data_IF_021260762719
#
_entry.id   IF_021260762719
#
_cell.length_a   1.000
_cell.length_b   1.000
_cell.length_c   1.000
_cell.angle_alpha   90.00
_cell.angle_beta   90.00
_cell.angle_gamma   90.00
#
_symmetry.space_group_name_H-M   'P 1'
#
loop_
_entity.id
_entity.type
_entity.pdbx_description
1 polymer ?
#
# COMPACT_ATOMS: atom_id res chain seq x y z
N UNK A 1 3.52 42.19 16.08
CA UNK A 1 4.44 40.59 16.79
C UNK A 1 3.48 39.21 17.05
N UNK A 2 2.22 39.44 18.08
CA UNK A 2 1.10 38.19 18.07
C UNK A 2 0.87 37.88 16.70
N UNK A 3 0.55 38.35 15.46
CA UNK A 3 0.05 37.99 14.36
C UNK A 3 1.14 37.12 13.65
N UNK A 4 2.15 36.78 13.70
CA UNK A 4 3.22 36.54 13.28
C UNK A 4 3.61 35.02 14.28
N UNK A 5 3.89 35.24 15.79
CA UNK A 5 3.61 33.54 16.11
C UNK A 5 2.57 32.99 16.12
N UNK A 6 1.07 33.97 15.59
CA UNK A 6 0.08 32.72 15.54
C UNK A 6 0.29 32.18 14.22
N UNK A 7 0.59 32.57 13.12
CA UNK A 7 0.96 31.99 12.17
C UNK A 7 1.75 30.80 11.58
N UNK A 8 3.31 31.12 12.24
CA UNK A 8 3.98 29.97 12.55
C UNK A 8 3.56 28.86 13.80
N UNK A 9 3.00 29.38 14.93
CA UNK A 9 2.01 27.99 15.37
C UNK A 9 1.29 27.13 14.63
N UNK A 10 0.03 27.87 13.77
CA UNK A 10 -0.82 27.31 12.70
C UNK A 10 0.16 26.36 11.77
N UNK A 11 1.34 27.25 11.17
CA UNK A 11 2.21 26.01 10.42
C UNK A 11 2.94 24.85 10.78
N UNK A 12 3.48 25.16 12.56
CA UNK A 12 4.08 23.78 13.12
C UNK A 12 3.12 22.94 13.22
N UNK A 13 1.95 23.50 13.68
CA UNK A 13 0.76 22.00 13.66
C UNK A 13 0.23 21.48 12.49
N UNK A 14 0.32 22.19 11.42
CA UNK A 14 -0.11 21.23 10.17
C UNK A 14 0.94 20.62 9.97
N UNK A 15 2.12 21.15 10.25
CA UNK A 15 3.32 20.30 9.56
C UNK A 15 3.79 18.84 10.50
N UNK A 16 3.49 19.30 11.76
CA UNK A 16 3.26 18.09 12.44
C UNK A 16 2.26 16.91 12.41
N UNK A 17 0.91 17.29 12.30
CA UNK A 17 -0.19 16.42 11.98
C UNK A 17 0.07 15.86 10.52
N UNK A 18 0.44 16.59 9.71
CA UNK A 18 0.87 15.98 8.16
C UNK A 18 1.93 15.14 8.15
N UNK A 19 3.18 14.99 8.84
CA UNK A 19 4.15 14.48 9.38
C UNK A 19 3.53 12.94 10.08
N UNK A 20 2.67 13.24 11.22
CA UNK A 20 2.10 12.02 11.69
C UNK A 20 1.46 11.29 10.62
N UNK A 21 0.44 11.72 10.05
CA UNK A 21 -0.30 11.14 9.04
C UNK A 21 0.28 10.29 8.26
N UNK A 22 1.71 10.75 7.16
CA UNK A 22 2.74 10.21 6.66
C UNK A 22 3.26 9.04 6.90
N UNK A 23 3.54 9.23 8.35
CA UNK A 23 4.52 8.22 9.42
C UNK A 23 3.00 7.05 10.01
N UNK A 24 2.16 7.33 10.27
CA UNK A 24 0.97 6.43 10.83
C UNK A 24 1.00 5.24 9.09
N UNK A 25 0.49 6.15 7.96
CA UNK A 25 0.25 5.55 6.68
C UNK A 25 1.36 4.87 6.12
N UNK A 26 2.90 5.02 6.15
CA UNK A 26 3.88 4.00 6.17
C UNK A 26 4.05 3.19 7.09
N UNK A 27 3.86 3.19 8.31
CA UNK A 27 3.79 2.12 9.13
C UNK A 27 2.72 1.22 9.03
N UNK A 28 1.73 2.08 8.58
CA UNK A 28 0.33 0.62 8.53
C UNK A 28 0.74 0.32 7.15
N UNK A 29 1.12 0.48 5.85
CA UNK A 29 1.29 -0.09 4.47
C UNK A 29 2.75 -1.61 5.13
N UNK A 30 3.72 -0.62 5.36
CA UNK A 30 4.69 -2.22 6.03
C UNK A 30 4.27 -3.06 6.17
N UNK A 31 3.45 -2.84 8.12
CA UNK A 31 2.61 -3.64 8.86
C UNK A 31 1.92 -4.47 7.92
N UNK A 32 1.11 -4.09 6.96
CA UNK A 32 -0.09 -4.63 6.01
C UNK A 32 0.93 -5.90 5.13
N UNK A 33 1.79 -5.38 4.54
CA UNK A 33 3.01 -5.98 3.46
C UNK A 33 3.11 -7.17 3.91
N UNK A 34 3.76 -7.02 5.32
CA UNK A 34 4.10 -8.00 5.96
C UNK A 34 3.24 -9.05 6.78
N UNK A 35 1.82 -8.46 6.74
CA UNK A 35 0.57 -9.38 7.45
C UNK A 35 0.42 -10.00 5.99
N UNK A 36 0.35 -9.55 5.02
CA UNK A 36 -0.29 -10.59 3.53
C UNK A 36 1.12 -10.96 3.38
N UNK A 37 2.33 -10.49 3.25
CA UNK A 37 3.29 -11.91 2.59
C UNK A 37 3.42 -13.08 3.56
N UNK A 38 2.99 -12.78 5.02
CA UNK A 38 3.42 -13.79 6.01
C UNK A 38 1.69 -14.71 5.90
N UNK A 39 0.95 -14.24 5.15
CA UNK A 39 -0.44 -15.27 5.24
C UNK A 39 -1.64 -14.57 6.09
N UNK A 40 -1.71 -13.72 6.58
CA UNK A 40 -2.55 -13.44 7.08
C UNK A 40 -3.29 -13.94 8.32
N UNK A 41 -2.45 -15.26 8.69
CA UNK A 41 -2.90 -15.96 9.06
C UNK A 41 -2.92 -16.25 11.24
N UNK A 42 -3.99 -16.75 11.53
CA UNK A 42 -3.54 -17.36 13.13
C UNK A 42 -2.38 -17.25 13.20
N UNK A 43 -1.47 -18.02 12.74
CA UNK A 43 -0.23 -18.06 13.09
C UNK A 43 0.70 -17.02 12.93
N UNK A 44 0.79 -15.92 12.28
CA UNK A 44 1.00 -14.32 12.11
C UNK A 44 1.07 -13.74 13.26
N UNK A 45 -0.34 -14.03 14.04
CA UNK A 45 -0.64 -13.12 14.61
C UNK A 45 0.07 -13.22 16.06
N UNK A 46 -0.07 -14.94 16.54
CA UNK A 46 0.58 -15.29 17.51
C UNK A 46 2.17 -15.48 17.49
N UNK A 47 2.88 -15.00 16.18
CA UNK A 47 4.47 -15.05 16.25
C UNK A 47 4.55 -13.47 16.81
N UNK A 48 3.85 -12.78 16.25
CA UNK A 48 4.05 -10.62 16.60
C UNK A 48 3.73 -10.78 18.51
N UNK A 49 2.26 -11.76 18.60
CA UNK A 49 2.15 -11.53 20.20
C UNK A 49 3.50 -11.86 20.87
N UNK A 50 3.57 -13.08 20.26
CA UNK A 50 4.43 -13.31 21.01
C UNK A 50 6.12 -13.02 21.30
N UNK A 51 6.53 -12.33 19.81
CA UNK A 51 7.35 -12.01 20.08
C UNK A 51 7.47 -10.62 20.57
N UNK A 52 6.66 -9.62 20.65
CA UNK A 52 6.16 -8.49 21.55
C UNK A 52 6.57 -8.93 22.92
N UNK A 53 5.75 -9.96 23.19
CA UNK A 53 6.28 -9.97 24.60
C UNK A 53 6.85 -10.74 25.23
N UNK A 54 8.01 -11.59 24.57
CA UNK A 54 9.04 -11.67 24.94
C UNK A 54 10.20 -10.39 24.98
N UNK A 55 10.09 -9.74 23.77
CA UNK A 55 10.81 -8.39 23.91
C UNK A 55 10.70 -7.11 24.97
N UNK A 56 9.04 -7.30 25.23
CA UNK A 56 8.93 -6.31 26.60
C UNK A 56 8.84 -7.30 27.90
N UNK A 57 8.96 -8.57 27.82
CA UNK A 57 10.13 -8.92 29.02
C UNK A 57 11.34 -9.14 29.61
N UNK A 58 12.24 -9.29 28.07
CA UNK A 58 13.72 -9.17 28.44
C UNK A 58 14.17 -8.10 28.51
N UNK A 59 13.27 -6.77 27.99
CA UNK A 59 13.64 -5.64 28.41
C UNK A 59 13.74 -4.87 29.46
N UNK A 60 12.19 -5.22 30.27
CA UNK A 60 12.01 -5.37 31.76
C UNK A 60 13.23 -5.89 32.90
N UNK A 61 13.14 -7.05 32.52
CA UNK A 61 14.34 -7.95 33.01
C UNK A 61 15.09 -7.50 33.32
N UNK A 62 15.96 -6.82 31.91
CA UNK A 62 17.31 -6.50 31.74
C UNK A 62 17.16 -5.04 32.25
N UNK A 63 16.31 -3.88 32.46
CA UNK A 63 15.78 -2.38 32.77
C UNK A 63 16.18 -2.88 34.44
N UNK A 64 15.66 -3.99 35.05
CA UNK A 64 15.42 -4.37 36.36
C UNK A 64 16.97 -4.32 36.85
N UNK A 65 17.63 -5.06 36.31
CA UNK A 65 19.19 -5.70 36.54
C UNK A 65 20.45 -4.25 36.43
N UNK A 66 19.76 -3.25 36.17
CA UNK A 66 20.55 -2.34 35.60
C UNK A 66 21.00 -1.59 37.08
N UNK A 67 22.31 -1.58 37.36
CA UNK A 67 22.97 -0.58 38.36
C UNK A 67 23.75 -0.13 38.24
N UNK A 68 23.57 1.43 38.13
CA UNK A 68 24.02 2.68 37.74
C UNK A 68 25.60 2.80 38.79
N UNK A 69 26.13 2.25 38.19
CA UNK A 69 28.03 2.53 38.67
C UNK A 69 28.35 3.87 37.75
N UNK A 70 29.41 4.44 38.21
CA UNK A 70 29.79 5.74 37.74
C UNK A 70 30.77 5.59 37.00
N UNK A 71 31.87 4.87 37.33
CA UNK A 71 32.85 4.38 36.85
C UNK A 71 32.87 3.16 35.48
N UNK A 72 31.70 2.91 35.45
CA UNK A 72 31.82 1.68 34.42
C UNK A 72 30.48 2.00 33.44
N UNK A 73 29.80 2.96 33.54
CA UNK A 73 28.35 3.45 32.83
C UNK A 73 28.80 2.64 31.02
N UNK A 74 29.79 3.09 30.25
CA UNK A 74 29.99 3.27 28.67
C UNK A 74 30.43 0.92 28.53
N UNK A 75 30.79 0.61 29.36
CA UNK A 75 31.13 -0.33 29.77
C UNK A 75 29.91 -1.13 29.75
N UNK A 76 29.32 -1.29 30.88
CA UNK A 76 27.93 -2.11 30.93
C UNK A 76 26.78 -1.74 29.68
N UNK A 77 26.76 -0.15 29.21
CA UNK A 77 26.16 -0.27 28.24
C UNK A 77 25.99 -1.01 27.10
N UNK A 78 27.47 -1.14 26.92
CA UNK A 78 27.94 -1.70 25.13
C UNK A 78 27.51 -3.36 25.33
N UNK A 79 28.03 -3.32 26.68
CA UNK A 79 27.41 -5.11 27.81
C UNK A 79 26.09 -5.70 27.45
N UNK A 80 24.96 -4.63 27.44
CA UNK A 80 23.61 -4.63 27.90
C UNK A 80 23.10 -4.69 26.44
N UNK A 81 23.62 -3.93 25.47
CA UNK A 81 23.52 -3.90 24.44
C UNK A 81 23.54 -5.43 23.05
N UNK A 82 24.99 -5.60 23.47
CA UNK A 82 25.23 -7.04 23.18
C UNK A 82 24.01 -8.42 23.58
N UNK A 83 23.82 -8.02 24.70
CA UNK A 83 23.02 -9.00 25.37
C UNK A 83 21.82 -8.96 24.78
N UNK A 84 21.08 -7.51 25.17
CA UNK A 84 19.52 -7.55 24.07
C UNK A 84 19.36 -8.13 22.86
N UNK A 85 20.88 -7.55 22.37
CA UNK A 85 20.56 -8.29 20.96
C UNK A 85 20.93 -9.27 20.74
N UNK A 86 21.64 -10.45 21.46
CA UNK A 86 21.55 -11.52 21.36
C UNK A 86 20.12 -12.53 21.53
N UNK A 87 19.73 -12.12 22.79
CA UNK A 87 17.94 -12.31 23.25
C UNK A 87 17.16 -11.80 22.14
N UNK A 88 17.49 -10.81 21.32
CA UNK A 88 16.23 -10.41 20.93
C UNK A 88 15.99 -10.91 19.70
N UNK A 89 17.76 -11.60 18.98
CA UNK A 89 17.35 -13.20 18.09
C UNK A 89 16.45 -14.38 18.24
N UNK A 90 16.96 -14.54 20.08
CA UNK A 90 16.58 -15.75 20.29
C UNK A 90 15.07 -15.93 20.35
N UNK A 91 14.65 -14.41 21.07
CA UNK A 91 12.98 -14.20 20.60
C UNK A 91 12.60 -14.48 19.60
N UNK A 92 12.97 -13.93 18.36
CA UNK A 92 12.49 -14.31 17.18
C UNK A 92 12.55 -16.09 16.73
N UNK A 93 13.57 -16.37 17.19
CA UNK A 93 13.26 -18.02 17.69
C UNK A 93 12.36 -18.45 17.86
N UNK A 94 12.11 -17.98 18.54
CA UNK A 94 11.11 -18.60 20.23
C UNK A 94 9.56 -18.15 19.56
N UNK A 95 9.60 -17.01 19.24
CA UNK A 95 8.53 -16.23 18.33
C UNK A 95 8.04 -17.30 17.35
N UNK A 96 8.61 -17.82 16.61
CA UNK A 96 9.05 -18.50 15.25
C UNK A 96 8.34 -20.05 16.15
N UNK A 97 8.61 -20.35 17.50
CA UNK A 97 8.03 -21.88 17.75
C UNK A 97 6.89 -21.36 18.72
N UNK A 98 5.91 -20.42 19.05
CA UNK A 98 5.02 -19.86 19.97
C UNK A 98 4.16 -20.86 20.18
N UNK A 99 3.68 -22.38 19.27
CA UNK A 99 2.52 -22.66 20.14
C UNK A 99 3.11 -23.92 20.54
N UNK A 100 4.94 -24.32 20.62
CA UNK A 100 5.19 -25.58 21.74
C UNK A 100 5.33 -24.60 22.79
N UNK A 101 5.88 -23.12 22.69
CA UNK A 101 6.54 -22.50 23.84
C UNK A 101 4.87 -22.33 24.73
N UNK A 102 4.03 -22.65 24.33
CA UNK A 102 2.70 -22.35 24.96
C UNK A 102 2.67 -23.66 26.14
N UNK A 103 2.48 -24.67 25.43
CA UNK A 103 2.31 -26.10 25.97
C UNK A 103 3.50 -26.28 26.83
N UNK A 104 5.14 -26.08 26.78
CA UNK A 104 5.92 -25.87 27.74
C UNK A 104 5.90 -25.06 29.38
N UNK A 105 5.06 -24.03 28.92
CA UNK A 105 5.34 -22.84 30.26
C UNK A 105 3.92 -22.66 31.03
N UNK A 106 2.72 -23.16 30.15
CA UNK A 106 1.23 -23.30 31.14
C UNK A 106 0.84 -25.06 31.67
N UNK A 107 0.18 -24.83 32.59
CA UNK A 107 -0.74 -26.28 32.89
C UNK A 107 -1.35 -26.59 32.04
N UNK A 108 -1.60 -28.05 31.54
CA UNK A 108 -2.54 -28.14 30.32
C UNK A 108 -4.01 -27.91 30.28
N UNK A 109 -4.47 -26.83 31.50
CA UNK A 109 -6.01 -26.72 31.03
C UNK A 109 -5.83 -25.08 30.80
N UNK A 110 -4.50 -24.22 31.00
CA UNK A 110 -4.29 -22.73 30.50
C UNK A 110 -4.02 -22.59 29.11
N UNK A 111 -3.29 -24.08 28.26
CA UNK A 111 -2.63 -23.97 27.27
C UNK A 111 -3.78 -23.48 26.25
N UNK A 112 -5.14 -24.43 26.51
CA UNK A 112 -6.61 -24.40 25.71
C UNK A 112 -7.09 -22.91 25.43
N UNK A 113 -6.77 -22.43 26.80
CA UNK A 113 -7.55 -20.86 27.09
C UNK A 113 -6.52 -19.86 26.66
N UNK A 114 -5.16 -19.66 26.16
CA UNK A 114 -4.91 -19.14 25.96
C UNK A 114 -4.69 -19.38 24.52
N UNK A 115 -4.70 -20.11 23.87
CA UNK A 115 -4.90 -20.41 22.45
C UNK A 115 -5.88 -20.01 21.94
N UNK A 116 -7.68 -20.18 23.01
CA UNK A 116 -8.73 -19.25 22.06
C UNK A 116 -8.48 -18.10 22.04
N UNK A 117 -7.83 -17.25 23.09
CA UNK A 117 -8.05 -16.24 23.64
C UNK A 117 -7.20 -15.50 22.30
N UNK A 118 -5.98 -16.03 21.86
CA UNK A 118 -5.60 -15.66 20.97
C UNK A 118 -6.20 -15.71 19.67
N UNK A 119 -6.98 -16.72 19.22
CA UNK A 119 -8.21 -16.35 18.18
C UNK A 119 -8.84 -15.87 18.00
N UNK A 120 -9.63 -15.82 18.99
CA UNK A 120 -10.44 -14.66 19.15
C UNK A 120 -9.84 -13.17 18.95
N UNK A 121 -8.75 -13.18 19.44
CA UNK A 121 -7.90 -11.58 19.03
C UNK A 121 -7.48 -11.57 17.58
N UNK A 122 -7.16 -12.77 17.04
CA UNK A 122 -7.20 -12.55 15.25
C UNK A 122 -8.46 -12.45 14.52
N UNK A 123 -9.81 -13.12 15.55
CA UNK A 123 -11.38 -12.96 14.98
C UNK A 123 -11.48 -11.18 14.34
N UNK A 124 -11.00 -10.96 16.26
CA UNK A 124 -11.63 -9.26 16.12
C UNK A 124 -10.61 -8.18 15.32
N UNK A 125 -9.00 -8.93 15.53
CA UNK A 125 -8.00 -8.28 14.23
C UNK A 125 -8.12 -8.16 12.98
N UNK A 126 -9.11 -9.10 12.19
CA UNK A 126 -9.44 -9.61 10.93
C UNK A 126 -10.59 -8.28 10.64
N UNK A 127 -11.42 -8.65 11.54
CA UNK A 127 -12.98 -7.89 11.35
C UNK A 127 -12.44 -6.54 11.70
N UNK A 128 -11.57 -5.92 12.35
CA UNK A 128 -11.38 -4.42 12.27
C UNK A 128 -10.63 -4.32 10.75
N UNK A 129 -9.72 -5.00 10.98
CA UNK A 129 -8.88 -5.22 9.58
C UNK A 129 -9.68 -4.56 8.17
N UNK A 130 -10.57 -5.79 8.27
CA UNK A 130 -11.71 -6.13 7.19
C UNK A 130 -12.65 -5.12 7.15
N UNK A 131 -13.11 -4.47 8.50
CA UNK A 131 -13.97 -3.45 8.14
C UNK A 131 -13.61 -2.14 8.64
N UNK A 132 -12.54 -1.74 8.54
CA UNK A 132 -11.31 -0.07 8.37
C UNK A 132 -10.58 -0.87 6.98
N UNK A 133 -11.20 -1.70 6.20
CA UNK A 133 -10.79 -2.04 5.52
C UNK A 133 -10.87 -0.56 4.10
N UNK A 134 -9.73 0.38 4.35
CA UNK A 134 -9.06 1.41 3.30
C UNK A 134 -9.56 1.86 2.66
N UNK A 135 -11.21 2.06 2.27
CA UNK A 135 -12.06 3.19 1.81
C UNK A 135 -12.23 4.29 2.44
N UNK A 136 -11.88 4.43 3.67
CA UNK A 136 -12.27 5.55 4.29
C UNK A 136 -10.87 6.03 3.92
N UNK A 137 -9.45 5.73 4.10
CA UNK A 137 -8.17 6.30 3.98
C UNK A 137 -7.81 6.95 2.79
N UNK A 138 -8.28 5.86 1.69
CA UNK A 138 -8.13 6.36 0.11
C UNK A 138 -9.97 6.68 -0.28
N UNK A 139 -10.65 7.93 0.42
CA UNK A 139 -11.38 8.99 -0.19
C UNK A 139 -10.79 9.02 -1.48
N UNK A 140 -10.89 8.22 -2.33
CA UNK A 140 -11.42 8.24 -4.09
C UNK A 140 -12.39 8.02 -3.99
N UNK A 141 -12.97 9.07 -4.07
CA UNK A 141 -14.59 8.20 -4.26
C UNK A 141 -14.57 7.53 -5.34
N UNK A 142 -15.33 6.43 -5.20
CA UNK A 142 -15.95 5.50 -6.39
C UNK A 142 -16.77 5.96 -7.22
N UNK A 143 -17.30 6.80 -6.96
CA UNK A 143 -18.03 8.04 -7.71
C UNK A 143 -17.25 8.67 -8.51
N UNK A 144 -15.93 9.82 -7.78
CA UNK A 144 -15.14 9.97 -8.69
C UNK A 144 -14.18 8.94 -9.81
N UNK A 145 -14.15 8.07 -9.58
CA UNK A 145 -13.23 7.37 -10.18
C UNK A 145 -14.23 6.60 -11.29
N UNK A 146 -15.60 6.06 -11.23
CA UNK A 146 -16.67 6.16 -12.51
C UNK A 146 -16.77 7.51 -13.02
N UNK A 147 -16.63 8.51 -12.43
CA UNK A 147 -17.06 10.10 -13.14
C UNK A 147 -15.72 10.23 -14.20
N UNK A 148 -14.69 9.65 -13.90
CA UNK A 148 -13.57 9.83 -14.63
C UNK A 148 -13.27 8.87 -15.67
N UNK A 149 -13.88 7.52 -15.85
CA UNK A 149 -13.71 6.11 -16.45
C UNK A 149 -14.91 6.34 -17.35
N UNK A 150 -16.38 6.86 -16.91
CA UNK A 150 -17.39 6.46 -17.69
C UNK A 150 -17.47 7.66 -18.89
N UNK A 151 -17.30 9.11 -18.75
CA UNK A 151 -17.14 10.16 -19.82
C UNK A 151 -16.33 9.63 -20.79
N UNK A 152 -14.90 8.93 -20.46
CA UNK A 152 -13.47 8.42 -21.28
C UNK A 152 -14.11 7.23 -22.37
N UNK A 153 -14.82 6.14 -21.67
CA UNK A 153 -15.64 5.32 -22.55
C UNK A 153 -17.18 5.62 -22.65
N UNK A 154 -17.76 6.99 -22.70
CA UNK A 154 -18.94 6.79 -23.15
C UNK A 154 -18.38 8.30 -24.59
N UNK A 155 -17.52 8.81 -24.34
CA UNK A 155 -16.66 9.86 -25.21
C UNK A 155 -17.84 11.20 -25.04
N UNK A 156 -17.98 11.68 -23.90
CA UNK A 156 -19.10 12.58 -23.45
C UNK A 156 -18.02 14.21 -23.72
N UNK A 157 -18.18 14.73 -24.67
CA UNK A 157 -18.11 15.84 -24.21
C UNK A 157 -17.73 17.05 -23.09
N UNK A 158 -18.53 16.52 -22.44
CA UNK A 158 -18.38 17.42 -21.26
C UNK A 158 -17.83 17.22 -19.88
N UNK A 159 -16.21 18.44 -19.63
CA UNK A 159 -15.61 18.65 -19.30
C UNK A 159 -15.99 18.44 -17.95
N UNK A 160 -16.15 17.93 -16.43
CA UNK A 160 -16.77 18.66 -14.95
C UNK A 160 -15.37 19.64 -14.42
N UNK A 161 -15.59 20.42 -13.83
CA UNK A 161 -14.72 21.37 -13.39
C UNK A 161 -13.88 21.05 -12.11
N UNK A 162 -14.32 19.62 -11.92
CA UNK A 162 -13.76 18.84 -10.87
C UNK A 162 -12.80 18.30 -11.20
N UNK A 163 -12.88 17.97 -12.60
CA UNK A 163 -11.55 17.43 -13.59
C UNK A 163 -10.59 18.16 -13.84
N UNK A 164 -10.63 19.28 -13.60
CA UNK A 164 -9.30 20.49 -13.79
C UNK A 164 -8.55 19.98 -12.64
N UNK A 165 -9.25 20.64 -11.18
CA UNK A 165 -8.10 20.39 -10.34
C UNK A 165 -7.87 19.18 -10.34
N UNK A 166 -8.42 17.92 -10.53
CA UNK A 166 -7.56 16.75 -10.62
C UNK A 166 -6.78 16.65 -11.12
N UNK A 167 -7.05 17.07 -12.60
CA UNK A 167 -5.83 17.12 -13.46
C UNK A 167 -4.65 17.99 -13.37
N UNK A 168 -4.78 18.55 -12.51
CA UNK A 168 -3.57 19.81 -12.06
C UNK A 168 -2.88 19.21 -10.63
N UNK A 169 -3.62 18.48 -10.02
CA UNK A 169 -3.05 17.41 -8.72
C UNK A 169 -2.29 16.36 -9.34
N UNK A 170 -3.12 15.73 -10.82
CA UNK A 170 -2.25 14.46 -10.94
C UNK A 170 -0.74 15.12 -11.81
N UNK A 171 -1.01 16.16 -12.40
CA UNK A 171 0.67 16.93 -13.36
C UNK A 171 1.44 17.32 -11.98
N UNK A 172 1.02 17.79 -10.85
CA UNK A 172 1.68 17.80 -9.86
C UNK A 172 2.12 16.61 -8.94
N UNK A 173 1.98 15.53 -9.39
CA UNK A 173 2.35 14.06 -8.80
C UNK A 173 1.98 14.26 -7.22
N UNK A 174 0.80 14.96 -6.67
CA UNK A 174 -0.18 14.80 -5.65
C UNK A 174 -0.90 13.75 -5.68
N UNK A 175 -1.49 13.05 -6.61
CA UNK A 175 -2.48 12.17 -6.59
C UNK A 175 -1.43 10.61 -6.48
N UNK A 176 0.12 11.11 -6.46
CA UNK A 176 0.67 9.63 -6.03
C UNK A 176 0.30 8.40 -5.54
N UNK A 177 -0.40 8.77 -4.07
CA UNK A 177 -1.23 7.58 -3.59
C UNK A 177 -2.41 6.87 -4.25
N UNK A 178 -2.44 7.05 -5.57
CA UNK A 178 -4.01 6.68 -6.51
C UNK A 178 -3.15 5.44 -6.77
N UNK A 179 -1.64 5.37 -7.08
CA UNK A 179 -0.86 4.54 -7.82
C UNK A 179 -1.16 2.83 -6.77
N UNK A 180 -1.46 3.01 -5.82
CA UNK A 180 -1.46 1.29 -5.15
C UNK A 180 -3.22 0.82 -5.16
N UNK A 181 -3.97 1.48 -5.88
CA UNK A 181 -5.39 0.93 -6.30
C UNK A 181 -5.26 0.75 -7.30
N UNK A 182 -5.89 -0.61 -7.99
CA UNK A 182 -6.05 -0.84 -9.56
C UNK A 182 -6.60 0.38 -10.41
N UNK A 183 -8.17 0.63 -9.62
CA UNK A 183 -9.03 1.29 -10.40
C UNK A 183 -8.56 2.72 -10.21
N UNK A 184 -7.81 3.18 -9.67
CA UNK A 184 -7.64 4.53 -9.02
C UNK A 184 -6.11 4.57 -9.89
N UNK A 185 -5.38 3.65 -10.13
CA UNK A 185 -4.23 4.04 -11.11
C UNK A 185 -4.72 4.24 -12.41
N UNK A 186 -5.97 3.26 -12.64
CA UNK A 186 -6.11 3.36 -14.15
C UNK A 186 -6.78 4.32 -14.49
N UNK A 187 -7.58 5.45 -13.14
CA UNK A 187 -8.30 6.78 -13.09
C UNK A 187 -7.15 7.88 -13.63
N UNK A 188 -5.66 7.71 -13.00
CA UNK A 188 -4.55 8.73 -13.17
C UNK A 188 -4.12 8.35 -14.35
N UNK A 189 -4.11 7.23 -14.52
CA UNK A 189 -3.35 7.27 -16.29
C UNK A 189 -4.45 7.56 -17.58
N UNK A 190 -5.73 7.49 -17.26
CA UNK A 190 -6.68 8.29 -17.97
C UNK A 190 -6.42 9.37 -17.90
N UNK A 191 -6.52 10.18 -16.60
CA UNK A 191 -6.56 11.92 -16.39
C UNK A 191 -5.02 11.68 -16.85
N UNK A 192 -4.05 11.44 -16.86
CA UNK A 192 -2.93 12.06 -17.40
C UNK A 192 -2.82 12.02 -18.93
N UNK A 193 -3.22 11.06 -19.54
CA UNK A 193 -3.16 10.54 -21.02
C UNK A 193 -4.16 11.47 -22.15
N UNK A 194 -5.15 11.40 -21.20
CA UNK A 194 -6.31 12.51 -22.35
C UNK A 194 -6.63 13.59 -22.19
N UNK A 195 -6.55 13.94 -20.43
CA UNK A 195 -6.46 15.30 -20.28
C UNK A 195 -5.59 16.57 -20.20
N UNK A 196 -4.09 15.80 -19.96
CA UNK A 196 -3.56 16.49 -19.95
C UNK A 196 -2.73 17.46 -21.32
N UNK A 197 -2.38 18.80 -21.04
CA UNK A 197 -2.14 19.65 -21.95
C UNK A 197 -0.63 19.18 -22.11
N UNK A 198 0.28 18.68 -21.44
CA UNK A 198 2.07 18.56 -21.08
C UNK A 198 2.05 17.08 -21.86
N UNK A 199 1.94 16.10 -22.39
CA UNK A 199 1.61 15.38 -23.55
C UNK A 199 3.32 14.42 -23.15
N UNK A 200 4.28 15.11 -23.25
CA UNK A 200 5.13 14.74 -23.29
C UNK A 200 6.00 14.47 -21.81
N UNK A 201 6.16 15.18 -20.53
CA UNK A 201 6.26 15.26 -19.80
C UNK A 201 5.66 13.64 -18.71
N UNK A 202 3.84 13.69 -19.12
CA UNK A 202 3.28 13.01 -18.11
C UNK A 202 3.19 11.64 -19.42
N UNK A 203 3.91 11.18 -20.30
CA UNK A 203 4.33 10.52 -21.15
C UNK A 203 5.25 9.13 -20.52
N UNK A 204 6.07 10.19 -19.46
CA UNK A 204 7.74 9.10 -19.55
C UNK A 204 6.53 8.94 -17.67
N UNK A 205 6.17 9.29 -16.92
CA UNK A 205 5.34 9.26 -15.49
C UNK A 205 4.57 8.17 -15.99
N UNK A 206 3.43 8.22 -16.53
CA UNK A 206 2.78 7.13 -17.17
C UNK A 206 3.64 5.58 -17.31
N UNK A 207 4.27 6.16 -18.09
CA UNK A 207 5.61 4.77 -18.00
C UNK A 207 5.47 3.98 -16.98
N UNK A 208 6.48 4.95 -16.23
CA UNK A 208 6.51 4.74 -14.72
C UNK A 208 5.61 3.99 -14.03
N UNK A 209 4.09 4.43 -13.91
CA UNK A 209 3.33 4.59 -13.44
C UNK A 209 2.78 2.62 -13.87
N UNK A 210 2.73 2.12 -15.34
CA UNK A 210 2.44 0.93 -15.78
C UNK A 210 3.36 0.12 -15.53
N UNK A 211 4.63 0.63 -14.92
CA UNK A 211 5.75 -0.30 -14.77
C UNK A 211 5.43 -0.98 -13.85
N UNK A 212 5.28 -0.17 -12.47
CA UNK A 212 5.35 -0.47 -10.90
C UNK A 212 4.07 -1.66 -11.23
N UNK A 213 2.68 -0.50 -11.87
CA UNK A 213 1.40 -1.58 -11.38
C UNK A 213 1.51 -2.95 -12.18
N UNK A 214 2.45 -3.32 -13.15
CA UNK A 214 2.23 -4.56 -13.87
C UNK A 214 3.34 -5.19 -12.82
N UNK A 215 4.40 -4.88 -12.30
CA UNK A 215 5.41 -5.63 -11.43
C UNK A 215 4.28 -6.22 -10.07
N UNK A 216 3.57 -5.50 -9.87
CA UNK A 216 2.55 -5.96 -8.62
C UNK A 216 1.45 -6.31 -9.20
N UNK A 217 1.58 -6.70 -10.31
CA UNK A 217 -0.15 -7.63 -10.99
C UNK A 217 -1.00 -6.74 -10.64
N UNK A 218 -1.38 -5.54 -10.58
CA UNK A 218 -2.30 -4.58 -10.54
C UNK A 218 -3.59 -4.51 -11.74
N UNK A 219 -2.92 -4.62 -12.67
CA UNK A 219 -3.98 -4.79 -13.91
C UNK A 219 -5.18 -6.34 -13.90
N UNK A 220 -4.30 -7.35 -13.16
CA UNK A 220 -5.07 -8.78 -13.03
C UNK A 220 -7.03 -8.15 -12.25
N UNK A 221 -6.89 -7.39 -11.89
CA UNK A 221 -8.19 -7.03 -10.58
C UNK A 221 -8.97 -6.08 -11.28
N UNK A 222 -8.37 -5.51 -12.97
CA UNK A 222 -8.95 -4.64 -13.81
C UNK A 222 -10.55 -5.55 -14.78
N UNK A 223 -11.15 -5.09 -14.86
CA UNK A 223 -11.83 -5.72 -15.77
C UNK A 223 -11.38 -5.90 -16.87
N UNK A 224 -12.15 -6.72 -18.14
CA UNK A 224 -10.93 -6.72 -20.14
C UNK A 224 -11.46 -5.41 -19.95
N UNK A 225 -12.43 -4.32 -20.68
CA UNK A 225 -12.27 -2.92 -20.71
C UNK A 225 -11.28 -2.30 -20.10
N UNK A 226 -11.33 -1.96 -18.48
CA UNK A 226 -10.22 -1.21 -17.85
C UNK A 226 -8.97 -1.92 -18.14
N UNK A 227 -8.58 -3.31 -18.42
CA UNK A 227 -7.36 -3.98 -18.84
C UNK A 227 -6.63 -2.79 -20.31
N UNK A 228 -7.47 -2.76 -21.33
CA UNK A 228 -7.56 -2.29 -22.37
C UNK A 228 -6.72 -0.90 -22.02
N UNK A 229 -7.89 0.01 -21.45
CA UNK A 229 -7.36 1.31 -21.36
C UNK A 229 -6.31 1.70 -20.61
N UNK A 230 -5.89 0.51 -19.15
CA UNK A 230 -4.94 0.51 -18.66
C UNK A 230 -3.54 0.74 -19.36
N UNK A 231 -3.29 0.10 -20.39
CA UNK A 231 -2.39 0.13 -21.39
C UNK A 231 -2.54 0.73 -22.60
N UNK A 232 -3.19 1.79 -22.68
CA UNK A 232 -3.53 2.61 -23.90
C UNK A 232 -2.47 3.54 -23.43
N UNK A 233 -1.91 4.52 -22.61
CA UNK A 233 -1.13 5.49 -22.77
C UNK A 233 0.58 4.82 -23.66
N UNK A 234 0.80 3.35 -23.51
CA UNK A 234 1.86 2.86 -23.88
C UNK A 234 1.45 2.73 -25.51
N UNK A 235 0.52 3.15 -25.98
CA UNK A 235 0.34 2.80 -27.73
C UNK A 235 0.27 4.54 -28.00
N UNK A 236 -0.40 5.63 -27.33
CA UNK A 236 -0.09 6.71 -27.25
C UNK A 236 0.90 6.99 -27.30
N UNK A 237 2.23 6.55 -26.70
CA UNK A 237 3.64 6.87 -26.93
C UNK A 237 4.50 6.80 -28.22
N UNK A 238 5.29 7.90 -28.36
CA UNK A 238 6.17 8.38 -29.53
C UNK A 238 7.03 7.30 -29.16
N UNK A 239 7.45 6.42 -28.24
CA UNK A 239 8.60 5.72 -28.29
C UNK A 239 8.45 4.75 -29.05
N UNK A 240 9.36 4.16 -29.82
CA UNK A 240 8.96 2.61 -31.10
C UNK A 240 8.71 1.58 -29.99
N UNK A 241 10.18 1.51 -28.91
CA UNK A 241 9.83 0.52 -27.91
C UNK A 241 8.74 -0.22 -27.37
N UNK A 242 8.02 0.87 -26.83
CA UNK A 242 7.10 1.46 -26.05
C UNK A 242 5.59 0.58 -26.99
N UNK A 243 5.40 1.51 -28.02
CA UNK A 243 4.12 0.94 -29.12
C UNK A 243 4.58 -0.75 -29.17
N UNK A 244 5.85 -1.06 -29.50
CA UNK A 244 6.20 -2.38 -29.83
C UNK A 244 5.72 -3.25 -28.64
N UNK A 245 5.77 -2.96 -27.10
CA UNK A 245 5.61 -3.35 -26.21
C UNK A 245 3.76 -3.74 -25.98
N UNK A 246 3.23 -2.44 -26.62
CA UNK A 246 2.07 -2.11 -26.36
C UNK A 246 0.79 -3.19 -27.21
N UNK A 247 1.74 -3.39 -28.50
CA UNK A 247 1.39 -4.29 -29.42
C UNK A 247 1.05 -5.94 -28.98
N UNK A 248 2.31 -6.37 -28.18
CA UNK A 248 2.40 -7.66 -27.46
C UNK A 248 1.31 -7.83 -26.92
N UNK A 249 1.17 -6.70 -26.00
CA UNK A 249 0.41 -6.43 -24.96
C UNK A 249 -1.23 -6.73 -25.21
N UNK A 250 -1.46 -5.77 -26.21
CA UNK A 250 -3.02 -6.03 -26.63
C UNK A 250 -3.25 -7.41 -27.52
N UNK A 251 -2.25 -8.35 -28.08
CA UNK A 251 -2.41 -9.31 -28.48
C UNK A 251 -2.51 -10.67 -28.01
N UNK A 252 -2.08 -10.05 -26.60
CA UNK A 252 -2.14 -11.33 -25.53
C UNK A 252 -3.89 -10.81 -25.04
N UNK A 253 -4.44 -9.54 -24.91
CA UNK A 253 -5.52 -8.88 -24.53
C UNK A 253 -6.62 -9.99 -25.79
N UNK A 254 -6.23 -9.39 -26.76
CA UNK A 254 -7.15 -9.87 -27.95
C UNK A 254 -7.76 -11.63 -27.89
N UNK A 255 -6.79 -12.33 -27.35
CA UNK A 255 -7.09 -13.80 -27.77
C UNK A 255 -7.88 -14.12 -26.45
N UNK A 256 -7.54 -13.26 -24.85
CA UNK A 256 -8.45 -13.56 -23.58
C UNK A 256 -9.96 -12.75 -24.02
N UNK A 257 -10.02 -12.06 -25.09
CA UNK A 257 -11.34 -11.48 -25.53
C UNK A 257 -12.58 -11.98 -25.06
N UNK A 258 -13.03 -13.48 -25.27
CA UNK A 258 -13.76 -13.89 -25.53
C UNK A 258 -15.22 -13.60 -26.15
N UNK A 259 -16.40 -13.26 -24.95
CA UNK A 259 -17.66 -12.44 -25.52
C UNK A 259 -17.30 -11.42 -25.92
N UNK A 260 -16.38 -10.71 -25.39
CA UNK A 260 -15.89 -9.04 -25.93
C UNK A 260 -14.77 -8.68 -26.85
N UNK A 261 -15.38 -10.14 -27.93
CA UNK A 261 -14.24 -9.57 -29.02
C UNK A 261 -14.95 -8.71 -30.16
N UNK A 262 -16.09 -8.20 -30.30
CA UNK A 262 -16.90 -6.83 -31.01
C UNK A 262 -16.47 -5.69 -30.25
N UNK A 263 -16.37 -5.42 -29.05
CA UNK A 263 -15.71 -4.47 -28.38
C UNK A 263 -14.52 -3.95 -28.49
N UNK A 264 -14.08 -5.42 -28.33
CA UNK A 264 -12.53 -4.99 -28.70
C UNK A 264 -11.59 -4.74 -30.57
N UNK A 265 -12.58 -5.03 -30.82
CA UNK A 265 -12.48 -5.13 -32.59
C UNK A 265 -12.71 -3.17 -32.60
N UNK A 266 -13.15 -2.78 -32.26
CA UNK A 266 -14.30 -1.12 -32.08
C UNK A 266 -13.10 -0.71 -31.41
N UNK A 267 -12.85 -1.12 -30.23
CA UNK A 267 -11.71 -0.23 -29.52
C UNK A 267 -10.60 -0.25 -30.14
N UNK A 268 -10.19 -1.29 -30.84
CA UNK A 268 -8.70 -1.35 -31.69
C UNK A 268 -8.75 -0.69 -32.86
N UNK A 269 -9.77 -0.60 -33.63
CA UNK A 269 -9.89 0.13 -34.87
C UNK A 269 -10.31 1.78 -34.26
N UNK A 270 -10.77 2.34 -33.41
CA UNK A 270 -10.53 3.72 -32.74
C UNK A 270 -9.85 4.00 -32.52
N UNK A 271 -8.62 3.22 -32.00
CA UNK A 271 -7.24 3.85 -31.41
C UNK A 271 -6.09 3.47 -32.24
N UNK A 272 -6.40 2.79 -33.00
CA UNK A 272 -5.56 2.55 -34.25
C UNK A 272 -4.22 1.06 -33.73
N UNK A 273 -5.14 0.33 -32.98
CA UNK A 273 -4.04 -0.18 -32.50
C UNK A 273 -3.52 -1.71 -33.46
N UNK A 274 -4.05 -1.41 -34.52
CA UNK A 274 -3.60 -2.54 -35.42
C UNK A 274 -2.31 -2.53 -36.05
#
# INVERSE_FOLDING_TARGET
MKALKDKAAKKIHHSAKEYHQSFKRKMLTKLNLLFQSRGGSFYGIGYIFTLLFLEVKTFVEEFAEFEFTVAGIVSQIIQHIIHLSIESVLNIVYAAIWPLMIFKHFSKPYNFIILIAIFITYLILRKILKNRSFKDYLNIPEKTVQQIIEPVIEQTNHQPDELDTLLEQAEQQQLDHWRSHPESCLALLLLLSFFSKNKSLNQNYCEKIIQEAHQADMYKHLSFKQQCFFYLPLKLSQKPALMKRAKKIYNKLNKKSGDDKLWFQAFSQQYQLN
#
